data_IF_102097699274
#
_entry.id   IF_102097699274
#
_cell.length_a   1.000
_cell.length_b   1.000
_cell.length_c   1.000
_cell.angle_alpha   90.00
_cell.angle_beta   90.00
_cell.angle_gamma   90.00
#
_symmetry.space_group_name_H-M   'P 1'
#
loop_
_entity.id
_entity.type
_entity.pdbx_description
1 polymer ?
#
# COMPACT_ATOMS: atom_id res chain seq x y z
N UNK A 1 -18.61 13.23 -10.72
CA UNK A 1 -18.38 12.16 -9.70
C UNK A 1 -17.24 12.59 -8.86
N UNK A 2 -17.38 13.08 -7.76
CA UNK A 2 -16.08 13.51 -6.73
C UNK A 2 -15.72 12.02 -5.94
N UNK A 3 -14.52 11.63 -6.16
CA UNK A 3 -14.11 10.81 -5.31
C UNK A 3 -13.47 10.84 -4.37
N UNK A 4 -13.82 10.84 -3.16
CA UNK A 4 -13.77 10.94 -2.17
C UNK A 4 -12.74 11.05 -1.53
N UNK A 5 -11.84 12.02 -1.36
CA UNK A 5 -10.25 11.57 -1.24
C UNK A 5 -9.77 11.09 0.28
N UNK A 6 -9.33 10.23 0.72
CA UNK A 6 -9.28 9.78 1.91
C UNK A 6 -8.06 9.49 2.58
N UNK A 7 -7.86 10.62 3.51
CA UNK A 7 -6.74 10.49 4.70
C UNK A 7 -6.91 9.20 5.15
N UNK A 8 -6.08 8.96 6.45
CA UNK A 8 -6.27 8.16 7.16
C UNK A 8 -5.55 6.67 7.15
N UNK A 9 -5.29 5.92 8.04
CA UNK A 9 -4.40 4.48 8.09
C UNK A 9 -5.03 3.38 7.40
N UNK A 10 -4.33 3.42 5.89
CA UNK A 10 -4.37 2.46 4.99
C UNK A 10 -3.30 0.71 5.72
N UNK A 11 -4.36 -0.54 5.59
CA UNK A 11 -3.83 -1.86 6.35
C UNK A 11 -3.00 -2.51 5.04
N UNK A 12 -2.13 -3.36 5.22
CA UNK A 12 -1.95 -4.26 4.09
C UNK A 12 -2.40 -5.56 4.10
N UNK A 13 -3.69 -6.09 3.22
CA UNK A 13 -4.11 -6.66 3.55
C UNK A 13 -3.64 -8.19 2.45
N UNK A 14 -2.68 -7.90 1.75
CA UNK A 14 -2.31 -8.77 0.94
C UNK A 14 -0.13 -8.47 0.75
N UNK A 15 0.01 -9.58 0.64
CA UNK A 15 1.46 -9.00 -0.14
C UNK A 15 2.66 -10.40 -0.55
N UNK A 16 2.14 -10.19 -1.97
CA UNK A 16 2.82 -11.28 -2.96
C UNK A 16 3.65 -11.96 -2.46
N UNK A 17 4.54 -11.25 -2.27
CA UNK A 17 6.21 -11.78 -1.49
C UNK A 17 6.34 -12.14 -0.36
N UNK A 18 5.03 -12.47 0.33
CA UNK A 18 5.33 -13.41 1.72
C UNK A 18 5.88 -14.94 1.26
N UNK A 19 6.77 -14.92 2.43
CA UNK A 19 7.20 -16.55 2.17
C UNK A 19 6.34 -17.53 2.82
N UNK A 20 4.98 -17.40 3.09
CA UNK A 20 3.87 -17.82 3.39
C UNK A 20 3.25 -18.65 2.36
N UNK A 21 3.69 -18.43 1.20
CA UNK A 21 3.12 -18.71 -0.11
C UNK A 21 4.18 -19.60 -0.47
N UNK A 22 5.60 -18.83 -1.04
CA UNK A 22 6.81 -20.07 -1.16
C UNK A 22 8.31 -19.34 -0.79
N UNK A 23 8.71 -20.22 -0.55
CA UNK A 23 10.13 -20.60 -0.28
C UNK A 23 11.30 -19.07 -0.36
N UNK A 24 11.02 -19.39 -1.65
CA UNK A 24 11.99 -18.35 -2.52
C UNK A 24 11.78 -16.86 -2.56
N UNK A 25 10.41 -16.23 -1.85
CA UNK A 25 10.12 -15.16 -2.50
C UNK A 25 10.87 -14.31 -0.59
N UNK A 26 11.12 -12.84 -1.54
CA UNK A 26 12.42 -12.30 -0.50
C UNK A 26 11.48 -11.61 0.75
N UNK A 27 10.37 -11.28 1.24
CA UNK A 27 9.92 -11.22 2.47
C UNK A 27 9.72 -9.47 2.27
N UNK A 28 10.04 -8.64 1.33
CA UNK A 28 10.20 -7.36 0.97
C UNK A 28 9.04 -6.18 2.07
N UNK A 29 9.19 -5.54 3.63
CA UNK A 29 8.74 -5.11 4.40
C UNK A 29 7.77 -4.18 3.12
N UNK A 30 6.74 -4.30 3.14
CA UNK A 30 5.11 -3.79 2.65
C UNK A 30 4.49 -3.41 4.03
N UNK A 31 4.66 -1.94 4.48
CA UNK A 31 4.04 -1.22 5.75
C UNK A 31 2.87 -0.79 5.53
N UNK A 32 1.85 -1.27 6.77
CA UNK A 32 0.58 0.29 6.79
C UNK A 32 1.03 1.82 6.67
N UNK A 33 0.33 2.31 6.03
CA UNK A 33 0.50 3.35 5.70
C UNK A 33 -0.73 4.71 6.00
N UNK A 34 -0.11 5.70 6.42
CA UNK A 34 -1.02 6.97 6.79
C UNK A 34 -1.16 7.99 5.51
N UNK A 35 -2.16 8.07 4.80
CA UNK A 35 -2.55 8.87 3.87
C UNK A 35 -2.79 10.43 4.78
N UNK A 36 -1.91 11.56 3.92
CA UNK A 36 -1.69 12.53 4.80
C UNK A 36 -2.06 13.74 3.42
N UNK A 37 -2.49 14.68 3.83
CA UNK A 37 -2.49 15.50 2.46
C UNK A 37 -1.10 16.33 1.63
N UNK A 38 -2.01 16.17 0.53
CA UNK A 38 -0.31 16.77 -0.71
C UNK A 38 -0.57 16.38 -1.76
N UNK A 39 -0.64 16.92 -2.67
CA UNK A 39 -1.26 16.61 -4.17
C UNK A 39 0.12 15.39 -4.37
N UNK A 40 -0.27 14.37 -5.49
CA UNK A 40 0.00 13.71 -6.04
C UNK A 40 -0.71 13.21 -7.04
N UNK A 41 -0.53 12.88 -8.37
CA UNK A 41 -1.08 12.07 -9.50
C UNK A 41 -2.43 13.04 -9.77
N UNK A 42 -2.27 14.01 -9.51
CA UNK A 42 -4.16 14.30 -9.80
C UNK A 42 -4.89 14.58 -8.51
N UNK A 43 -4.41 13.54 -7.45
CA UNK A 43 -5.16 13.04 -6.30
C UNK A 43 -4.69 14.36 -5.06
N UNK A 44 -5.29 14.79 -3.88
CA UNK A 44 -5.00 16.06 -3.09
C UNK A 44 -4.25 14.92 -1.64
N UNK A 45 -4.29 14.00 -1.67
CA UNK A 45 -4.21 12.95 -0.63
C UNK A 45 -2.93 11.86 -0.95
N UNK A 46 -1.89 11.52 -0.39
CA UNK A 46 -0.95 10.57 -0.94
C UNK A 46 -0.70 10.05 0.79
N UNK A 47 0.66 8.90 0.37
CA UNK A 47 1.33 8.23 0.98
C UNK A 47 2.69 7.20 0.32
N UNK A 48 3.34 6.75 1.47
CA UNK A 48 4.26 5.92 0.89
C UNK A 48 3.84 4.60 0.74
N UNK A 49 4.47 3.97 0.34
CA UNK A 49 4.05 2.16 -0.18
C UNK A 49 5.73 1.52 -0.07
N UNK A 50 5.55 0.69 0.75
CA UNK A 50 7.19 -0.61 0.55
C UNK A 50 6.59 -1.40 -0.40
N UNK A 51 6.97 -1.63 -1.43
CA UNK A 51 6.60 -2.89 -2.57
C UNK A 51 8.24 -3.05 -3.33
N UNK A 52 8.37 -4.50 -3.21
CA UNK A 52 9.27 -5.25 -3.39
C UNK A 52 9.27 -5.67 -5.41
N UNK A 53 10.58 -6.17 -5.46
CA UNK A 53 10.45 -6.62 -6.92
C UNK A 53 9.67 -7.59 -7.36
N UNK A 54 9.07 -7.43 -8.52
CA UNK A 54 8.10 -8.30 -9.00
C UNK A 54 6.50 -8.76 -8.04
N UNK A 55 6.35 -7.91 -7.19
CA UNK A 55 5.15 -8.11 -5.84
C UNK A 55 3.93 -7.34 -6.56
N UNK A 56 2.87 -7.52 -6.17
CA UNK A 56 1.87 -7.23 -6.03
C UNK A 56 1.16 -7.02 -4.37
N UNK A 57 1.11 -5.32 -3.64
CA UNK A 57 0.40 -5.15 -2.51
C UNK A 57 -1.03 -4.86 -2.70
N UNK A 58 -2.15 -5.13 -1.97
CA UNK A 58 -3.74 -4.39 -1.50
C UNK A 58 -3.31 -3.72 -0.57
N UNK A 59 -3.91 -2.33 -0.54
CA UNK A 59 -4.16 -1.72 0.64
C UNK A 59 -5.74 -1.88 0.86
N UNK A 60 -6.15 -1.65 2.24
CA UNK A 60 -7.19 -1.24 1.96
C UNK A 60 -7.74 -0.60 3.90
N UNK A 61 -8.15 0.65 3.83
CA UNK A 61 -8.56 1.88 4.73
C UNK A 61 -9.76 0.70 5.67
N UNK A 62 -9.74 0.91 6.82
CA UNK A 62 -10.46 0.19 8.03
C UNK A 62 -11.98 0.77 7.54
#
# INVERSE_FOLDING_TARGET
MTYSQCSGTWKVRCNSDWSGYDAGFGIYDSYGTTASWGTKDGMGYNANVGIGPYSVIILSKD
#
